data_IF_195011240287
#
_entry.id   IF_195011240287
#
_cell.length_a   1.000
_cell.length_b   1.000
_cell.length_c   1.000
_cell.angle_alpha   90.00
_cell.angle_beta   90.00
_cell.angle_gamma   90.00
#
_symmetry.space_group_name_H-M   'P 1'
#
loop_
_entity.id
_entity.type
_entity.pdbx_description
1 polymer ?
#
# COMPACT_ATOMS: atom_id res chain seq x y z
N UNK A 1 -56.68 -58.08 -7.11
CA UNK A 1 -55.96 -58.62 -5.77
C UNK A 1 -54.51 -58.75 -5.67
N UNK A 2 -53.92 -58.51 -4.52
CA UNK A 2 -54.58 -58.17 -3.42
C UNK A 2 -53.08 -58.34 -2.62
N UNK A 3 -53.03 -57.73 -1.85
CA UNK A 3 -51.67 -56.92 -0.98
C UNK A 3 -51.66 -57.54 0.32
N UNK A 4 -51.24 -57.62 1.73
CA UNK A 4 -50.15 -56.64 1.87
C UNK A 4 -48.86 -57.64 2.92
N UNK A 5 -48.18 -56.83 3.32
CA UNK A 5 -47.75 -56.14 4.58
C UNK A 5 -46.06 -55.95 4.81
N UNK A 6 -45.76 -55.31 5.73
CA UNK A 6 -46.04 -54.23 6.50
C UNK A 6 -44.65 -53.45 7.46
N UNK A 7 -45.07 -52.21 8.19
CA UNK A 7 -44.42 -51.80 9.22
C UNK A 7 -43.32 -50.50 9.09
N UNK A 8 -43.30 -50.05 9.89
CA UNK A 8 -42.20 -48.92 10.62
C UNK A 8 -42.37 -47.28 8.99
N UNK A 9 -42.69 -46.28 10.27
CA UNK A 9 -42.14 -45.78 11.68
C UNK A 9 -41.47 -44.79 11.50
N UNK A 10 -41.89 -43.12 11.87
CA UNK A 10 -40.57 -42.45 11.46
C UNK A 10 -39.76 -41.44 10.66
N UNK A 11 -39.90 -40.37 10.99
CA UNK A 11 -40.24 -38.61 12.05
C UNK A 11 -40.31 -37.73 10.89
N UNK A 12 -40.48 -36.66 11.21
CA UNK A 12 -40.55 -35.40 10.28
C UNK A 12 -39.06 -34.60 10.48
N UNK A 13 -38.45 -34.16 9.56
CA UNK A 13 -37.78 -32.71 9.66
C UNK A 13 -37.52 -32.01 8.99
N UNK A 14 -38.61 -31.07 9.08
CA UNK A 14 -38.14 -29.77 7.90
C UNK A 14 -37.21 -29.26 9.05
N UNK A 15 -35.95 -29.37 8.04
CA UNK A 15 -35.00 -28.23 8.84
C UNK A 15 -34.72 -27.23 7.57
N UNK A 16 -35.41 -26.20 7.64
CA UNK A 16 -34.72 -24.89 6.79
C UNK A 16 -32.74 -24.38 7.08
N UNK A 17 -32.43 -24.61 6.27
CA UNK A 17 -31.36 -23.94 6.45
C UNK A 17 -31.25 -22.45 6.46
N UNK A 18 -30.55 -22.07 7.68
CA UNK A 18 -30.38 -20.54 7.90
C UNK A 18 -29.30 -20.30 7.06
N UNK A 19 -29.59 -19.07 6.19
CA UNK A 19 -28.59 -18.33 5.27
C UNK A 19 -27.32 -18.00 6.24
N UNK A 20 -26.24 -18.75 6.31
CA UNK A 20 -25.44 -18.01 6.79
C UNK A 20 -25.06 -16.80 5.53
N UNK A 21 -25.26 -15.60 5.88
CA UNK A 21 -24.99 -14.39 6.12
C UNK A 21 -23.32 -14.51 7.13
N UNK A 22 -22.35 -14.86 6.78
CA UNK A 22 -20.93 -14.93 7.59
C UNK A 22 -20.93 -13.30 7.20
N UNK A 23 -21.45 -12.24 8.30
CA UNK A 23 -20.64 -11.22 9.05
C UNK A 23 -19.55 -11.27 8.09
N UNK A 24 -19.33 -10.31 7.09
CA UNK A 24 -18.07 -9.66 6.19
C UNK A 24 -16.96 -9.35 7.42
N UNK A 25 -16.39 -9.26 7.72
CA UNK A 25 -14.98 -9.21 8.50
C UNK A 25 -15.61 -7.03 8.42
N UNK A 26 -15.87 -6.49 9.18
CA UNK A 26 -16.04 -5.14 9.47
C UNK A 26 -14.51 -4.81 8.96
N UNK A 27 -13.75 -5.08 8.94
CA UNK A 27 -12.51 -4.66 8.07
C UNK A 27 -11.82 -4.85 7.17
N UNK A 28 -12.75 -5.23 6.16
CA UNK A 28 -12.88 -5.55 4.58
C UNK A 28 -12.55 -4.16 4.07
N UNK A 29 -11.72 -4.33 3.44
CA UNK A 29 -11.32 -2.95 2.71
C UNK A 29 -12.18 -2.37 1.46
N UNK A 30 -13.23 -1.71 1.93
CA UNK A 30 -14.58 -1.03 0.72
C UNK A 30 -13.80 0.02 -0.44
N UNK A 31 -13.97 -0.63 -1.31
CA UNK A 31 -13.58 0.18 -2.63
C UNK A 31 -14.15 1.41 -2.85
N UNK A 32 -12.93 2.54 -2.68
CA UNK A 32 -13.48 4.14 -2.79
C UNK A 32 -13.80 4.10 -4.03
N UNK A 33 -14.86 5.43 -4.06
CA UNK A 33 -14.44 6.40 -5.44
C UNK A 33 -13.59 6.70 -5.76
N UNK A 34 -12.93 7.08 -6.93
CA UNK A 34 -11.75 6.63 -7.79
C UNK A 34 -11.02 8.38 -6.87
N UNK A 35 -9.95 8.58 -6.30
CA UNK A 35 -9.48 9.82 -6.05
C UNK A 35 -8.70 10.55 -6.79
N UNK A 36 -8.79 12.11 -7.41
CA UNK A 36 -8.07 12.97 -7.82
C UNK A 36 -7.18 12.85 -7.36
N UNK A 37 -5.66 12.78 -7.68
CA UNK A 37 -4.19 12.70 -7.20
C UNK A 37 -3.75 14.37 -7.77
N UNK A 38 -3.24 14.91 -6.64
CA UNK A 38 -2.23 16.21 -6.50
C UNK A 38 -1.03 15.81 -6.75
N UNK A 39 0.25 15.42 -6.90
CA UNK A 39 1.42 15.98 -6.46
C UNK A 39 2.29 16.83 -6.78
N UNK A 40 2.21 17.75 -5.78
CA UNK A 40 3.50 18.83 -5.98
C UNK A 40 2.69 20.09 -6.55
N UNK A 41 1.34 20.05 -6.14
CA UNK A 41 -0.07 20.92 -6.63
C UNK A 41 -0.16 21.35 -8.00
N UNK A 42 0.17 19.60 -8.85
CA UNK A 42 -0.32 19.50 -9.95
C UNK A 42 -1.21 18.50 -9.84
N UNK A 43 -2.44 18.89 -10.40
CA UNK A 43 -3.64 17.79 -10.80
C UNK A 43 -3.34 16.76 -11.77
N UNK A 44 -3.34 15.56 -11.24
CA UNK A 44 -2.41 14.56 -12.27
C UNK A 44 -3.63 13.62 -13.16
N UNK A 45 -3.98 13.85 -14.40
CA UNK A 45 -5.26 13.18 -15.04
C UNK A 45 -5.32 11.78 -14.97
N UNK A 46 -4.84 11.14 -14.48
CA UNK A 46 -5.10 9.82 -13.99
C UNK A 46 -5.11 9.38 -12.56
N UNK A 47 -6.98 9.31 -12.15
CA UNK A 47 -7.03 9.06 -10.92
C UNK A 47 -6.75 7.47 -10.54
N UNK A 48 -6.60 7.68 -9.26
CA UNK A 48 -6.16 6.30 -8.25
C UNK A 48 -7.67 5.27 -7.72
N UNK A 49 -7.46 4.52 -8.24
CA UNK A 49 -8.88 3.43 -7.73
C UNK A 49 -7.99 2.68 -6.02
N UNK A 50 -8.87 3.57 -4.99
CA UNK A 50 -8.70 3.91 -3.78
C UNK A 50 -9.22 3.00 -2.56
N UNK A 51 -8.87 2.13 -1.62
CA UNK A 51 -9.11 1.24 -0.62
C UNK A 51 -9.43 1.86 0.95
N UNK A 52 -10.68 2.41 1.54
CA UNK A 52 -10.49 2.55 3.08
C UNK A 52 -11.28 1.48 3.69
N UNK A 53 -10.30 1.23 4.91
CA UNK A 53 -10.61 0.34 5.91
C UNK A 53 -11.12 1.50 7.07
N UNK A 54 -11.48 0.85 8.19
CA UNK A 54 -11.99 1.64 8.94
C UNK A 54 -11.00 2.92 9.59
N UNK A 55 -9.89 2.11 9.36
CA UNK A 55 -8.80 2.66 9.83
C UNK A 55 -7.94 3.82 9.72
N UNK A 56 -8.31 3.54 7.99
CA UNK A 56 -7.18 4.17 7.19
C UNK A 56 -7.48 4.48 5.17
N UNK A 57 -6.64 4.53 4.67
CA UNK A 57 -7.19 4.90 3.48
C UNK A 57 -5.30 3.74 2.88
N UNK A 58 -5.68 2.79 2.00
CA UNK A 58 -4.71 2.28 1.18
C UNK A 58 -4.53 2.31 -0.66
N UNK A 59 -3.87 2.77 -0.54
CA UNK A 59 -3.22 2.89 -2.22
C UNK A 59 -2.30 2.26 -2.62
N UNK A 60 -2.78 1.50 -4.37
CA UNK A 60 -2.01 0.56 -4.92
C UNK A 60 -0.59 1.26 -5.00
N UNK A 61 -0.14 0.06 -5.15
CA UNK A 61 1.51 0.56 -4.63
C UNK A 61 2.17 0.22 -6.22
N UNK A 62 1.54 -0.18 -7.14
CA UNK A 62 2.37 -0.33 -8.54
C UNK A 62 1.87 1.51 -9.36
N UNK A 63 0.76 1.79 -9.01
CA UNK A 63 0.15 2.86 -9.31
C UNK A 63 0.81 4.04 -8.61
N UNK A 64 1.00 4.14 -7.61
CA UNK A 64 1.81 5.16 -6.23
C UNK A 64 3.22 4.88 -7.50
N UNK A 65 4.01 4.07 -7.60
CA UNK A 65 5.14 3.84 -8.19
C UNK A 65 5.46 4.17 -8.81
N UNK A 66 4.73 3.80 -10.12
CA UNK A 66 4.42 4.59 -11.30
C UNK A 66 3.90 5.95 -11.33
N UNK A 67 3.84 6.64 -10.82
CA UNK A 67 3.45 8.21 -10.55
C UNK A 67 4.48 8.77 -10.25
N UNK A 68 5.40 8.34 -9.27
CA UNK A 68 6.66 8.79 -8.65
C UNK A 68 7.60 8.37 -9.67
N UNK A 69 7.50 7.48 -10.72
CA UNK A 69 8.62 6.64 -11.37
C UNK A 69 9.69 5.80 -10.91
N UNK A 70 8.97 5.37 -9.33
CA UNK A 70 9.94 4.20 -9.14
C UNK A 70 10.11 2.93 -9.97
N UNK A 71 11.31 2.22 -10.05
CA UNK A 71 11.46 1.50 -10.51
C UNK A 71 10.96 -0.17 -9.38
N UNK A 72 9.12 0.01 -8.67
CA UNK A 72 9.17 -0.99 -7.69
C UNK A 72 7.91 -1.34 -8.52
N UNK A 73 8.10 -3.39 -8.44
CA UNK A 73 7.56 -4.22 -9.00
C UNK A 73 6.68 -4.69 -8.47
N UNK A 74 5.23 -5.14 -8.14
CA UNK A 74 4.13 -5.58 -7.93
C UNK A 74 4.14 -7.05 -8.55
N UNK A 75 4.16 -7.83 -7.51
CA UNK A 75 3.74 -9.54 -7.63
C UNK A 75 3.10 -9.86 -7.14
N UNK A 76 1.22 -10.17 -7.43
CA UNK A 76 0.38 -10.36 -6.67
C UNK A 76 0.53 -12.07 -6.74
N UNK A 77 0.91 -12.50 -7.22
CA UNK A 77 0.95 -13.84 -6.91
C UNK A 77 2.07 -14.50 -6.25
N UNK A 78 2.73 -13.81 -6.00
CA UNK A 78 3.79 -14.23 -4.61
C UNK A 78 3.52 -13.11 -3.21
N UNK A 79 2.59 -12.59 -3.60
CA UNK A 79 2.55 -11.22 -2.30
C UNK A 79 3.46 -10.54 -1.83
N UNK A 80 4.21 -10.41 -3.05
CA UNK A 80 5.61 -9.46 -2.77
C UNK A 80 5.54 -8.47 -3.41
N UNK A 81 6.28 -7.21 -3.42
CA UNK A 81 6.82 -6.32 -4.38
C UNK A 81 8.34 -5.49 -4.39
N UNK A 82 9.02 -5.92 -5.32
CA UNK A 82 10.29 -5.82 -5.26
C UNK A 82 10.81 -5.16 -6.23
N UNK A 83 11.85 -3.82 -6.02
CA UNK A 83 11.79 -2.63 -6.72
C UNK A 83 13.25 -2.17 -6.18
N UNK A 84 13.56 -0.81 -6.31
CA UNK A 84 14.51 0.29 -6.09
C UNK A 84 14.16 1.64 -6.13
N UNK A 85 14.74 1.97 -4.92
CA UNK A 85 14.43 3.63 -4.84
C UNK A 85 15.53 4.50 -5.71
N UNK A 86 14.67 5.54 -5.70
CA UNK A 86 15.20 6.63 -6.87
C UNK A 86 16.05 7.48 -6.05
N UNK A 87 17.03 7.95 -6.06
CA UNK A 87 18.17 8.75 -5.45
C UNK A 87 19.36 7.78 -5.03
N UNK A 88 18.65 6.63 -3.96
CA UNK A 88 19.80 6.22 -2.98
C UNK A 88 19.97 4.53 -3.56
N UNK A 89 18.98 4.15 -4.26
CA UNK A 89 19.64 3.13 -5.33
C UNK A 89 19.14 1.83 -4.68
N UNK A 90 18.37 1.70 -3.23
CA UNK A 90 18.61 0.57 -2.10
C UNK A 90 17.41 -0.04 -2.84
N UNK A 91 17.61 -1.62 -2.27
CA UNK A 91 16.93 -2.53 -2.70
C UNK A 91 15.49 -2.28 -2.03
N UNK A 92 14.25 -2.38 -2.25
CA UNK A 92 13.19 -1.96 -2.14
C UNK A 92 12.28 -3.72 -2.24
N UNK A 93 11.95 -4.63 -1.17
CA UNK A 93 11.66 -5.63 -0.92
C UNK A 93 10.31 -5.82 0.06
N UNK A 94 9.17 -5.51 -0.28
CA UNK A 94 8.26 -6.03 0.29
C UNK A 94 7.54 -7.12 0.61
N UNK A 95 7.39 -7.92 1.55
CA UNK A 95 6.90 -9.26 1.13
C UNK A 95 5.69 -8.96 2.30
N UNK A 96 4.22 -9.63 2.05
CA UNK A 96 3.08 -9.49 2.74
C UNK A 96 2.65 -10.56 3.57
N UNK A 97 3.41 -11.77 3.20
CA UNK A 97 3.22 -13.05 3.58
C UNK A 97 3.64 -13.16 5.13
N UNK A 98 5.01 -12.70 5.19
CA UNK A 98 5.87 -11.79 6.36
C UNK A 98 5.47 -10.80 7.05
N UNK A 99 4.47 -9.90 6.41
CA UNK A 99 4.18 -8.58 6.85
C UNK A 99 5.76 -7.83 7.26
N UNK A 100 6.27 -7.72 6.21
CA UNK A 100 7.79 -7.40 6.72
C UNK A 100 7.93 -6.44 5.16
N UNK A 101 9.01 -5.21 5.43
CA UNK A 101 9.70 -4.73 4.55
C UNK A 101 10.98 -5.15 4.75
N UNK A 102 11.75 -5.10 3.13
CA UNK A 102 13.36 -4.58 3.24
C UNK A 102 13.61 -3.63 2.53
N UNK A 103 14.23 -2.49 2.98
CA UNK A 103 14.84 -1.26 2.65
C UNK A 103 16.59 -1.31 2.73
N UNK A 104 17.28 -1.18 1.74
CA UNK A 104 18.90 -1.63 1.70
C UNK A 104 18.84 -2.69 2.96
N UNK A 105 19.87 -2.64 3.89
CA UNK A 105 19.83 -3.24 4.70
C UNK A 105 18.91 -3.35 5.52
N UNK A 106 17.87 -2.93 6.05
CA UNK A 106 17.12 -2.24 7.26
C UNK A 106 15.81 -3.47 6.56
N UNK A 107 15.44 -4.68 7.76
CA UNK A 107 14.12 -4.65 7.53
C UNK A 107 13.20 -4.46 8.90
N UNK A 108 12.09 -3.97 8.19
CA UNK A 108 11.15 -3.40 9.06
C UNK A 108 10.10 -4.20 9.28
N UNK A 109 9.18 -4.23 10.16
CA UNK A 109 8.00 -5.60 10.64
C UNK A 109 6.53 -4.28 10.39
N UNK A 110 5.33 -4.93 9.69
CA UNK A 110 4.39 -3.48 9.63
C UNK A 110 3.03 -4.72 10.36
N UNK A 111 2.32 -3.98 10.36
CA UNK A 111 1.18 -5.02 10.52
C UNK A 111 0.19 -5.39 9.34
N UNK A 112 -0.20 -6.69 9.34
CA UNK A 112 -0.58 -6.90 8.29
C UNK A 112 -1.72 -6.38 7.77
N UNK A 113 -2.98 -5.95 8.06
CA UNK A 113 -3.93 -4.62 7.67
C UNK A 113 -3.51 -3.30 7.58
N UNK A 114 -2.35 -3.24 7.48
CA UNK A 114 -1.69 -1.64 6.74
C UNK A 114 -1.24 -2.39 5.39
N UNK A 115 -1.48 -3.46 4.59
CA UNK A 115 -1.19 -3.52 2.83
C UNK A 115 -1.86 -5.40 2.93
N UNK A 116 -2.34 -5.13 1.90
CA UNK A 116 -2.68 -6.10 1.86
C UNK A 116 -3.35 -6.46 0.09
N UNK A 117 -2.91 -7.56 -0.33
CA UNK A 117 -3.25 -7.95 -1.98
C UNK A 117 -4.74 -8.21 -2.26
N UNK A 118 -5.15 -6.91 -3.09
CA UNK A 118 -6.42 -6.68 -3.77
C UNK A 118 -6.66 -6.87 -5.41
N UNK A 119 -6.99 -7.71 -5.75
CA UNK A 119 -7.10 -7.85 -7.27
C UNK A 119 -5.61 -8.43 -7.84
N UNK A 120 -5.06 -7.42 -8.80
CA UNK A 120 -3.78 -7.55 -9.23
C UNK A 120 -2.71 -6.24 -8.61
N UNK A 121 -3.17 -5.96 -7.74
CA UNK A 121 -1.98 -5.04 -7.11
C UNK A 121 -1.34 -5.00 -5.26
N UNK A 122 -0.68 -4.68 -5.02
CA UNK A 122 -0.56 -4.34 -3.27
C UNK A 122 -1.18 -3.11 -3.16
N UNK A 123 -2.09 -3.15 -2.14
CA UNK A 123 -2.41 -1.84 -1.53
C UNK A 123 -2.00 -1.60 -0.07
N UNK A 124 -1.56 -0.32 -0.03
CA UNK A 124 -0.96 0.25 1.00
C UNK A 124 -1.34 1.22 1.47
N UNK A 125 -1.11 1.22 3.29
CA UNK A 125 -1.38 2.69 3.55
C UNK A 125 -0.96 3.66 3.90
N UNK A 126 -1.10 4.93 3.40
CA UNK A 126 -0.57 6.21 3.25
C UNK A 126 0.12 6.23 4.24
N UNK A 127 0.23 6.09 5.72
CA UNK A 127 1.38 5.92 6.50
C UNK A 127 3.06 5.54 6.68
N UNK A 128 2.08 4.12 6.00
CA UNK A 128 2.87 2.88 5.27
C UNK A 128 4.32 3.56 4.32
N UNK A 129 3.83 3.82 2.97
CA UNK A 129 4.09 4.80 2.28
C UNK A 129 5.26 5.94 2.63
N UNK A 130 4.62 6.92 3.20
CA UNK A 130 4.57 8.25 3.55
C UNK A 130 6.36 7.77 4.65
N UNK A 131 6.40 6.57 5.24
CA UNK A 131 7.46 6.20 6.57
C UNK A 131 8.53 5.89 5.32
N UNK A 132 7.95 4.98 4.03
CA UNK A 132 8.87 4.19 3.42
C UNK A 132 9.68 4.75 1.83
N UNK A 133 8.77 5.63 1.90
CA UNK A 133 9.73 6.31 0.26
C UNK A 133 9.56 8.21 1.31
N UNK A 134 9.63 8.64 2.46
CA UNK A 134 9.77 9.59 2.87
C UNK A 134 8.60 10.54 1.96
N UNK A 135 7.47 10.42 2.19
CA UNK A 135 6.18 11.12 1.16
C UNK A 135 5.28 11.67 2.58
N UNK A 136 4.87 12.96 2.26
CA UNK A 136 3.85 13.61 2.63
C UNK A 136 2.36 13.50 2.03
N UNK A 137 1.90 12.34 2.67
CA UNK A 137 0.38 11.97 1.68
C UNK A 137 -0.76 12.39 2.94
N UNK A 138 -1.63 13.39 2.31
CA UNK A 138 -2.75 14.02 2.79
C UNK A 138 -3.83 13.62 1.82
N UNK A 139 -4.92 12.58 2.39
CA UNK A 139 -6.20 12.34 2.00
C UNK A 139 -7.31 13.69 2.26
N UNK A 140 -7.72 14.22 1.33
CA UNK A 140 -9.05 15.34 1.51
C UNK A 140 -10.11 14.50 1.22
N UNK A 141 -10.85 13.19 1.98
CA UNK A 141 -11.93 12.71 1.59
C UNK A 141 -13.45 13.42 1.22
N UNK A 142 -13.35 14.78 1.39
CA UNK A 142 -14.74 15.49 1.63
C UNK A 142 -14.37 16.54 -0.25
N UNK A 143 -13.19 16.47 -0.58
CA UNK A 143 -13.00 16.98 -1.70
C UNK A 143 -12.82 15.83 -2.97
N UNK A 144 -12.58 14.52 -2.44
CA UNK A 144 -12.07 13.04 -3.18
C UNK A 144 -10.61 13.49 -3.44
N UNK A 145 -9.33 14.34 -2.63
CA UNK A 145 -9.00 14.11 -3.45
C UNK A 145 -7.47 13.67 -2.45
N UNK A 146 -6.35 13.25 -3.16
CA UNK A 146 -5.28 12.75 -2.67
C UNK A 146 -4.02 13.64 -2.97
N UNK A 147 -3.31 13.90 -2.04
CA UNK A 147 -2.36 15.63 -2.18
C UNK A 147 -1.61 14.68 -1.91
N UNK A 148 0.11 14.69 -2.47
CA UNK A 148 1.25 13.91 -2.48
C UNK A 148 2.54 14.97 -2.44
N UNK A 149 3.29 15.09 -1.67
CA UNK A 149 4.09 15.76 -1.69
C UNK A 149 5.63 14.92 -1.46
N UNK A 150 6.77 15.01 -2.30
CA UNK A 150 7.95 14.35 -1.81
C UNK A 150 8.61 15.17 -0.88
N UNK A 151 8.86 15.00 0.26
CA UNK A 151 9.68 15.21 1.24
C UNK A 151 11.08 14.75 0.89
N UNK A 152 11.58 15.64 -0.19
CA UNK A 152 13.19 15.97 -0.64
C UNK A 152 13.85 14.48 -0.07
N UNK A 153 13.93 13.74 -1.20
CA UNK A 153 14.92 12.40 -1.39
C UNK A 153 15.28 12.35 -2.81
N UNK A 154 14.62 12.97 -3.58
CA UNK A 154 14.69 13.48 -5.13
C UNK A 154 15.40 14.01 -5.23
N UNK A 155 16.22 15.34 -4.34
CA UNK A 155 16.69 16.54 -4.75
C UNK A 155 18.56 15.60 -4.72
N UNK A 156 19.05 14.44 -5.02
CA UNK A 156 20.00 13.76 -5.27
C UNK A 156 20.72 13.55 -6.17
N UNK A 157 19.62 14.70 -7.48
CA UNK A 157 19.97 14.31 -8.80
C UNK A 157 20.68 15.33 -9.51
N UNK A 158 20.54 16.69 -8.60
CA UNK A 158 21.92 18.02 -8.93
C UNK A 158 22.78 17.98 -8.49
N UNK A 159 24.18 17.83 -9.33
CA UNK A 159 25.46 17.84 -8.82
C UNK A 159 25.80 19.35 -8.02
N UNK A 160 25.39 19.47 -6.98
CA UNK A 160 26.26 20.69 -6.55
C UNK A 160 27.43 21.47 -6.65
N UNK A 161 27.63 22.32 -7.36
CA UNK A 161 29.15 22.70 -7.22
C UNK A 161 29.65 22.94 -5.68
N UNK A 162 30.71 21.60 -5.57
CA UNK A 162 31.20 21.54 -4.66
C UNK A 162 31.80 23.21 -3.97
N UNK A 163 31.55 23.25 -2.59
CA UNK A 163 32.11 24.60 -1.69
C UNK A 163 33.44 25.23 -2.10
N UNK A 164 33.75 25.99 -1.96
CA UNK A 164 35.33 26.21 -2.27
C UNK A 164 35.78 26.12 -1.13
N UNK A 165 36.80 24.98 -0.23
CA UNK A 165 37.07 24.61 0.81
C UNK A 165 37.87 25.90 1.25
N UNK A 166 37.96 25.86 2.75
CA UNK A 166 38.45 26.90 3.22
C UNK A 166 40.04 26.91 3.61
N UNK A 167 40.98 27.28 2.36
CA UNK A 167 42.58 27.33 2.75
C UNK A 167 42.70 28.47 4.11
N UNK A 168 43.14 27.59 5.26
CA UNK A 168 43.16 27.87 6.17
C UNK A 168 44.44 26.99 7.13
N UNK A 169 45.80 26.91 7.11
CA UNK A 169 45.64 27.74 8.53
C UNK A 169 46.54 29.01 8.74
N UNK A 170 46.08 30.05 9.43
CA UNK A 170 46.54 31.03 9.73
C UNK A 170 47.56 30.65 10.69
N UNK A 171 48.94 31.12 10.24
CA UNK A 171 50.17 30.97 10.83
C UNK A 171 50.77 32.50 10.52
N UNK A 172 50.35 33.36 11.41
CA UNK A 172 51.01 34.96 11.03
C UNK A 172 51.77 35.14 12.49
N UNK A 173 53.28 35.08 11.94
CA UNK A 173 54.32 35.87 12.55
C UNK A 173 54.90 35.13 14.17
N UNK A 174 55.95 34.84 14.08
CA UNK A 174 56.99 35.31 15.02
C UNK A 174 58.50 34.55 15.06
#
# INVERSE_FOLDING_TARGET
>A
MAQPNVRSLLAAALLAAPLLALAAPDDAPTPLRRLEVQLDGRTLPEPLDVFQTDYQVLLPLAAVSRLLGLDIRVQTASNRAAGTLPGSGEPFCLDLAESSIRIGERRLSFEPRLAQAIGDDIYVSTQLLGRWLNLELAVDLPHWQLRLHARDVLSAALPLPAPPQPTGPRRIDE
#
